data_IF_614893525061
#
_entry.id   IF_614893525061
#
_cell.length_a   1.000
_cell.length_b   1.000
_cell.length_c   1.000
_cell.angle_alpha   90.00
_cell.angle_beta   90.00
_cell.angle_gamma   90.00
#
_symmetry.space_group_name_H-M   'P 1'
#
loop_
_entity.id
_entity.type
_entity.pdbx_description
1 polymer ?
#
# COMPACT_ATOMS: atom_id res chain seq x y z
N UNK A 1 -15.43 -32.70 16.31
CA UNK A 1 -14.46 -31.78 15.71
C UNK A 1 -14.80 -30.71 15.61
N UNK A 2 -15.01 -29.92 16.97
CA UNK A 2 -14.56 -28.38 16.77
C UNK A 2 -13.51 -27.52 16.36
N UNK A 3 -13.87 -27.05 15.10
CA UNK A 3 -12.41 -26.13 14.36
C UNK A 3 -12.63 -24.86 15.25
N UNK A 4 -11.42 -24.63 16.47
CA UNK A 4 -11.54 -23.77 17.77
C UNK A 4 -11.38 -22.84 16.41
N UNK A 5 -12.09 -21.52 16.10
CA UNK A 5 -11.49 -20.10 15.65
C UNK A 5 -10.42 -20.04 16.33
N UNK A 6 -8.81 -20.12 15.88
CA UNK A 6 -8.08 -19.08 16.25
C UNK A 6 -8.48 -18.11 15.43
N UNK A 7 -8.31 -16.69 17.07
CA UNK A 7 -8.75 -15.69 16.78
C UNK A 7 -7.82 -14.69 16.20
N UNK A 8 -7.79 -14.15 14.96
CA UNK A 8 -6.53 -13.38 15.33
C UNK A 8 -6.32 -12.61 16.07
N UNK A 9 -4.60 -12.73 16.42
CA UNK A 9 -3.74 -11.78 17.09
C UNK A 9 -4.12 -10.30 16.52
N UNK A 10 -3.97 -9.10 17.81
CA UNK A 10 -4.23 -7.81 16.73
C UNK A 10 -2.64 -7.86 15.64
N UNK A 11 -1.22 -8.14 15.96
CA UNK A 11 -0.79 -8.20 14.43
C UNK A 11 -1.39 -8.25 13.19
N UNK A 12 -2.14 -9.82 13.41
CA UNK A 12 -2.78 -10.19 12.26
C UNK A 12 -3.49 -9.15 11.68
N UNK A 13 -4.56 -8.64 12.86
CA UNK A 13 -5.87 -7.51 12.12
C UNK A 13 -5.12 -6.81 11.39
N UNK A 14 -3.58 -6.41 12.05
CA UNK A 14 -3.15 -4.45 11.32
C UNK A 14 -2.77 -5.33 9.94
N UNK A 15 -1.82 -6.35 9.74
CA UNK A 15 -1.50 -7.08 8.78
C UNK A 15 -2.50 -7.12 7.83
N UNK A 16 -3.60 -7.61 7.70
CA UNK A 16 -4.57 -7.88 6.87
C UNK A 16 -5.50 -6.56 6.48
N UNK A 17 -5.60 -5.49 7.16
CA UNK A 17 -5.90 -3.83 7.32
C UNK A 17 -4.83 -3.45 5.99
N UNK A 18 -3.85 -3.45 6.67
CA UNK A 18 -2.88 -3.28 5.31
C UNK A 18 -2.67 -4.09 3.48
N UNK A 19 -3.14 -4.89 3.89
CA UNK A 19 -3.24 -5.75 2.81
C UNK A 19 -4.58 -5.75 2.12
N UNK A 20 -5.41 -5.07 2.60
CA UNK A 20 -6.21 -4.63 2.15
C UNK A 20 -6.37 -3.23 1.18
N UNK A 21 -5.53 -2.21 2.37
CA UNK A 21 -5.42 -1.17 1.85
C UNK A 21 -4.60 -0.89 0.78
N UNK A 22 -3.56 -1.76 1.04
CA UNK A 22 -2.41 -2.03 -0.09
C UNK A 22 -3.03 -2.41 -1.48
N UNK A 23 -3.90 -3.34 -1.73
CA UNK A 23 -4.69 -3.86 -2.88
C UNK A 23 -5.93 -2.84 -3.45
N UNK A 24 -6.45 -1.93 -2.54
CA UNK A 24 -7.05 -0.71 -2.56
C UNK A 24 -6.10 0.58 -3.03
N UNK A 25 -4.90 0.61 -2.89
CA UNK A 25 -3.79 1.49 -3.68
C UNK A 25 -3.59 1.26 -4.46
N UNK A 26 -3.02 0.24 -5.05
CA UNK A 26 -2.75 -0.24 -6.55
C UNK A 26 -4.15 -0.59 -7.53
N UNK A 27 -5.44 -0.91 -7.20
CA UNK A 27 -6.51 -0.87 -8.24
C UNK A 27 -6.52 1.24 -8.29
N UNK A 28 -6.30 1.73 -7.42
CA UNK A 28 -6.80 3.39 -7.72
C UNK A 28 -5.48 3.77 -8.24
N UNK A 29 -4.01 3.42 -8.04
CA UNK A 29 -3.23 4.03 -8.77
C UNK A 29 -3.56 3.46 -10.33
N UNK A 30 -4.01 2.02 -10.86
CA UNK A 30 -3.95 1.48 -12.14
C UNK A 30 -5.25 2.46 -12.70
N UNK A 31 -6.63 2.45 -12.30
CA UNK A 31 -7.28 3.69 -12.38
C UNK A 31 -7.37 5.14 -13.00
N UNK A 32 -6.26 5.75 -11.59
CA UNK A 32 -5.77 6.87 -11.82
C UNK A 32 -4.86 7.18 -13.15
N UNK A 33 -3.67 6.28 -13.23
CA UNK A 33 -2.58 6.03 -14.63
C UNK A 33 -2.89 5.62 -16.16
N UNK A 34 -4.31 5.21 -16.10
CA UNK A 34 -5.07 4.52 -17.17
C UNK A 34 -6.17 5.71 -17.65
N UNK A 35 -6.62 6.81 -16.29
CA UNK A 35 -7.27 7.58 -17.34
C UNK A 35 -6.92 8.76 -18.25
N UNK A 36 -8.18 9.16 -18.82
CA UNK A 36 -7.71 9.96 -20.35
C UNK A 36 -6.82 11.30 -20.01
N UNK A 37 -7.04 11.61 -19.19
CA UNK A 37 -5.86 12.64 -18.95
C UNK A 37 -4.42 11.87 -18.57
N UNK A 38 -3.84 11.72 -17.85
CA UNK A 38 -3.00 10.76 -17.82
C UNK A 38 -2.56 10.00 -18.61
N UNK A 39 -3.06 8.73 -18.76
CA UNK A 39 -2.75 7.48 -19.76
C UNK A 39 -0.97 7.16 -19.50
N UNK A 40 -0.48 6.84 -18.42
CA UNK A 40 1.00 6.93 -17.97
C UNK A 40 1.10 6.09 -16.76
N UNK A 41 0.61 4.56 -17.23
CA UNK A 41 1.14 3.50 -15.88
C UNK A 41 2.59 3.60 -16.16
N UNK A 42 2.83 3.61 -15.25
CA UNK A 42 4.08 3.72 -14.69
C UNK A 42 4.71 2.06 -13.97
N UNK A 43 5.07 1.10 -14.58
CA UNK A 43 5.38 -0.59 -14.42
C UNK A 43 6.27 -0.60 -13.24
N UNK A 44 6.94 0.23 -12.69
CA UNK A 44 7.88 0.30 -11.39
C UNK A 44 6.71 0.59 -10.55
N UNK A 45 5.75 1.60 -10.67
CA UNK A 45 4.74 1.65 -9.29
C UNK A 45 4.12 0.73 -9.05
N UNK A 46 3.63 -0.03 -10.30
CA UNK A 46 2.87 -1.20 -10.02
C UNK A 46 3.56 -2.31 -9.53
N UNK A 47 4.97 -2.95 -9.90
CA UNK A 47 5.84 -4.39 -9.71
C UNK A 47 5.81 -4.00 -8.07
N UNK A 48 6.07 -2.67 -7.64
CA UNK A 48 6.42 -2.04 -6.30
C UNK A 48 5.00 -2.55 -5.29
N UNK A 49 4.26 -1.72 -5.79
CA UNK A 49 2.86 -2.30 -4.96
C UNK A 49 2.34 -3.78 -4.92
N UNK A 50 2.42 -4.86 -6.13
CA UNK A 50 1.92 -6.06 -6.10
C UNK A 50 3.62 -6.76 -5.11
N UNK A 51 4.41 -6.50 -5.72
CA UNK A 51 5.56 -7.15 -4.44
C UNK A 51 5.24 -6.98 -2.72
N UNK A 52 5.00 -5.24 -2.67
CA UNK A 52 3.86 -5.29 -1.23
C UNK A 52 3.22 -6.12 -1.14
N UNK A 53 2.24 -6.31 -1.84
CA UNK A 53 0.80 -6.74 -1.50
C UNK A 53 1.03 -8.69 -1.48
N UNK A 54 2.00 -8.99 -1.89
CA UNK A 54 2.27 -10.42 -2.15
C UNK A 54 3.36 -10.85 -0.93
N UNK A 55 4.06 -9.82 -0.37
CA UNK A 55 5.30 -9.95 0.92
C UNK A 55 4.04 -10.37 1.94
N UNK A 56 2.86 -9.17 1.78
CA UNK A 56 1.83 -9.05 3.35
C UNK A 56 0.87 -10.38 3.22
N UNK A 57 0.46 -10.65 1.54
CA UNK A 57 0.13 -12.33 1.98
C UNK A 57 1.08 -13.62 2.52
N UNK A 58 2.12 -13.72 2.12
CA UNK A 58 2.79 -14.62 2.65
C UNK A 58 2.87 -14.26 4.23
N UNK A 59 3.26 -13.11 5.11
CA UNK A 59 3.45 -13.06 6.28
C UNK A 59 2.14 -12.78 7.00
N UNK A 60 0.75 -12.76 6.10
CA UNK A 60 -0.60 -13.85 6.77
C UNK A 60 -0.57 -15.20 6.98
N UNK A 61 0.02 -15.33 5.04
CA UNK A 61 0.22 -17.31 5.53
C UNK A 61 1.25 -17.64 6.66
N UNK A 62 2.11 -16.82 6.90
CA UNK A 62 3.03 -17.43 8.05
C UNK A 62 2.59 -17.64 9.25
N UNK A 63 1.66 -16.16 9.62
CA UNK A 63 1.14 -16.09 10.92
C UNK A 63 0.34 -17.54 11.69
N UNK A 64 -0.38 -18.20 10.81
CA UNK A 64 -0.95 -19.64 10.72
C UNK A 64 -0.16 -21.21 10.89
N UNK A 65 1.13 -20.85 10.19
CA UNK A 65 1.69 -21.92 10.61
C UNK A 65 2.51 -22.26 11.61
N UNK A 66 3.14 -23.49 12.07
CA UNK A 66 4.36 -23.75 13.32
C UNK A 66 5.67 -22.90 12.63
N UNK A 67 6.30 -22.31 14.29
CA UNK A 67 7.40 -21.73 14.17
C UNK A 67 8.75 -22.37 13.44
N UNK A 68 9.39 -22.13 12.75
CA UNK A 68 10.91 -22.22 12.59
C UNK A 68 11.52 -21.21 12.44
N UNK A 69 12.91 -21.26 13.07
CA UNK A 69 13.93 -20.45 12.77
C UNK A 69 13.85 -19.52 11.49
N UNK A 70 13.63 -20.15 10.33
CA UNK A 70 14.20 -19.07 8.77
C UNK A 70 12.26 -18.80 8.75
N UNK A 71 11.67 -19.30 9.07
CA UNK A 71 10.34 -18.52 8.91
C UNK A 71 10.18 -16.82 9.61
N UNK A 72 10.61 -17.25 10.61
CA UNK A 72 10.94 -15.95 11.24
C UNK A 72 11.47 -14.92 10.96
N UNK A 73 12.89 -15.48 10.28
CA UNK A 73 13.62 -14.49 9.76
C UNK A 73 12.95 -13.55 8.42
N UNK A 74 12.50 -14.54 7.22
CA UNK A 74 11.60 -14.47 6.57
C UNK A 74 10.35 -13.31 6.89
N UNK A 75 10.08 -13.83 8.31
CA UNK A 75 8.86 -12.50 8.58
C UNK A 75 9.26 -11.25 9.17
N UNK A 76 10.41 -11.46 9.38
CA UNK A 76 11.10 -10.17 10.05
C UNK A 76 11.33 -9.14 8.86
N UNK A 77 12.30 -9.80 7.86
CA UNK A 77 12.68 -9.17 6.42
C UNK A 77 11.53 -8.53 5.85
N UNK A 78 10.11 -9.79 6.19
CA UNK A 78 9.02 -8.86 5.02
C UNK A 78 8.71 -7.58 5.72
N UNK A 79 8.49 -7.90 7.05
CA UNK A 79 7.70 -6.23 7.95
C UNK A 79 8.67 -5.47 7.47
N UNK A 80 9.66 -5.30 7.17
CA UNK A 80 10.43 -3.95 6.76
C UNK A 80 10.11 -3.94 5.33
N UNK A 81 10.24 -4.64 4.57
CA UNK A 81 10.46 -4.84 3.09
C UNK A 81 9.10 -4.32 2.51
N UNK A 82 7.99 -4.47 3.13
CA UNK A 82 6.62 -3.66 2.67
C UNK A 82 6.22 -2.27 3.38
N UNK A 83 7.09 -1.60 3.83
CA UNK A 83 6.74 -0.13 3.98
C UNK A 83 7.40 0.69 3.14
N UNK A 84 9.15 -0.10 3.28
CA UNK A 84 10.04 0.95 1.98
C UNK A 84 9.32 0.45 0.73
N UNK A 85 8.95 -0.65 0.33
CA UNK A 85 7.92 -0.84 -1.35
C UNK A 85 6.94 0.14 -1.25
N UNK A 86 6.19 0.20 -0.40
CA UNK A 86 4.56 1.25 -0.43
C UNK A 86 5.31 2.97 -0.32
N UNK A 87 6.36 2.88 0.49
CA UNK A 87 6.98 4.43 0.92
C UNK A 87 7.43 4.69 -0.75
N UNK A 88 8.21 3.92 -1.47
CA UNK A 88 8.84 4.36 -2.55
C UNK A 88 7.91 4.45 -3.64
N UNK A 89 6.59 3.11 -4.17
CA UNK A 89 5.80 3.65 -5.14
C UNK A 89 5.10 5.05 -4.86
N UNK A 90 4.34 5.34 -3.63
CA UNK A 90 4.06 6.62 -2.87
C UNK A 90 4.42 7.34 -3.46
N UNK A 91 6.09 7.65 -3.37
CA UNK A 91 6.85 9.04 -3.82
C UNK A 91 7.24 8.75 -4.86
N UNK A 92 7.10 7.82 -5.68
CA UNK A 92 7.11 8.03 -7.20
C UNK A 92 5.51 8.56 -7.53
N UNK A 93 4.64 7.99 -7.40
CA UNK A 93 3.76 8.30 -7.80
C UNK A 93 3.10 9.79 -7.83
N UNK A 94 3.36 10.45 -6.31
CA UNK A 94 3.47 12.20 -6.05
C UNK A 94 3.85 12.61 -7.25
N UNK A 95 5.40 11.65 -7.34
CA UNK A 95 6.44 13.11 -8.34
C UNK A 95 5.53 13.18 -9.31
N UNK A 96 5.03 11.79 -9.84
CA UNK A 96 4.45 11.73 -11.15
C UNK A 96 3.48 12.21 -11.64
N UNK A 97 2.86 13.32 -10.20
CA UNK A 97 1.38 13.87 -10.24
C UNK A 97 1.46 15.43 -9.85
N UNK A 98 2.71 16.14 -8.95
CA UNK A 98 2.61 16.82 -8.33
C UNK A 98 2.96 18.24 -9.39
N UNK A 99 3.30 18.14 -10.75
CA UNK A 99 2.87 19.39 -11.61
C UNK A 99 1.86 19.02 -12.13
N UNK A 100 1.41 17.99 -12.72
CA UNK A 100 0.25 18.44 -12.72
C UNK A 100 -1.67 18.57 -12.30
N UNK A 101 -1.30 18.67 -10.71
CA UNK A 101 -2.02 18.87 -9.95
C UNK A 101 -1.70 20.76 -9.32
N UNK A 102 -0.31 21.11 -9.80
CA UNK A 102 -0.44 22.20 -9.60
C UNK A 102 -1.10 23.12 -10.77
N UNK A 103 -0.45 22.59 -12.03
CA UNK A 103 -1.49 23.17 -13.32
C UNK A 103 -2.84 23.09 -13.32
N UNK A 104 -3.82 22.16 -12.85
CA UNK A 104 -5.13 22.18 -12.61
C UNK A 104 -5.60 22.56 -11.51
N UNK A 105 -5.32 22.85 -10.55
CA UNK A 105 -5.81 23.41 -9.40
C UNK A 105 -5.29 24.60 -9.14
N UNK A 106 -4.03 25.58 -9.77
CA UNK A 106 -3.02 26.51 -9.41
C UNK A 106 -3.17 27.42 -11.01
N UNK A 107 -3.70 27.15 -11.60
CA UNK A 107 -3.73 27.25 -13.20
C UNK A 107 -5.25 27.61 -14.00
N UNK A 108 -5.42 28.96 -14.69
CA UNK A 108 -5.95 28.87 -15.47
C UNK A 108 -6.08 27.88 -17.01
N UNK A 109 -5.20 27.54 -16.96
CA UNK A 109 -5.08 26.24 -18.28
C UNK A 109 -5.87 25.16 -18.11
N UNK A 110 -6.64 25.27 -17.15
CA UNK A 110 -7.56 23.58 -17.00
C UNK A 110 -8.75 24.24 -16.37
N UNK A 111 -9.26 25.85 -16.53
CA UNK A 111 -10.13 25.78 -15.84
C UNK A 111 -11.93 25.70 -16.31
N UNK A 112 -11.65 24.90 -17.58
CA UNK A 112 -12.79 24.47 -18.08
C UNK A 112 -12.67 22.89 -17.85
N UNK A 113 -11.72 22.19 -17.79
CA UNK A 113 -10.93 20.69 -18.01
C UNK A 113 -12.02 19.43 -17.32
N UNK A 114 -13.37 19.29 -17.18
CA UNK A 114 -13.69 18.81 -16.43
C UNK A 114 -13.19 17.45 -15.53
N UNK A 115 -12.48 16.52 -17.42
CA UNK A 115 -11.41 15.31 -16.83
C UNK A 115 -10.38 15.50 -16.31
N UNK A 116 -9.57 16.79 -16.24
CA UNK A 116 -8.10 16.64 -15.70
C UNK A 116 -8.60 17.60 -14.29
N UNK A 117 -9.52 17.41 -13.88
CA UNK A 117 -10.03 18.33 -12.82
C UNK A 117 -10.67 16.96 -11.85
N UNK A 118 -11.27 15.99 -12.23
CA UNK A 118 -11.64 14.79 -12.17
C UNK A 118 -10.13 13.99 -11.65
N UNK A 119 -9.49 13.68 -12.47
CA UNK A 119 -8.10 12.85 -12.85
C UNK A 119 -7.05 13.31 -11.79
N UNK A 120 -7.06 15.01 -11.42
CA UNK A 120 -6.26 15.43 -10.08
C UNK A 120 -7.26 14.99 -8.78
N UNK A 121 -8.37 15.04 -8.60
CA UNK A 121 -9.25 14.60 -7.64
C UNK A 121 -8.57 13.76 -7.38
N UNK A 122 -9.11 12.34 -8.26
CA UNK A 122 -8.53 10.88 -8.12
C UNK A 122 -7.11 10.77 -7.31
N UNK A 123 -6.04 11.54 -8.09
CA UNK A 123 -4.84 11.62 -7.72
C UNK A 123 -4.40 11.81 -6.32
N UNK A 124 -5.70 12.80 -5.62
CA UNK A 124 -5.03 13.17 -4.19
C UNK A 124 -5.74 12.25 -3.48
N UNK A 125 -7.03 11.79 -3.78
CA UNK A 125 -7.31 10.57 -2.95
C UNK A 125 -6.62 9.12 -3.12
N UNK A 126 -5.88 9.03 -4.35
CA UNK A 126 -4.51 7.55 -4.35
C UNK A 126 -3.25 8.07 -2.96
N UNK A 127 -3.13 9.37 -2.80
CA UNK A 127 -2.00 10.01 -2.53
C UNK A 127 -2.92 9.76 -1.05
N UNK A 128 -3.25 10.34 -0.46
CA UNK A 128 -3.81 10.34 0.59
C UNK A 128 -3.93 8.57 1.02
N UNK A 129 -4.64 7.67 0.63
CA UNK A 129 -4.64 6.16 0.54
C UNK A 129 -3.20 5.51 0.71
N UNK A 130 -2.05 6.19 0.02
CA UNK A 130 -1.11 5.45 -0.52
C UNK A 130 -0.08 5.91 1.22
N UNK A 131 -0.95 7.06 1.59
CA UNK A 131 -0.17 7.81 2.87
C UNK A 131 -0.31 7.09 3.89
N UNK A 132 -1.89 7.08 4.13
CA UNK A 132 -2.36 5.92 5.42
C UNK A 132 -2.20 4.30 5.15
N UNK A 133 -2.09 3.91 3.81
CA UNK A 133 -1.66 2.44 3.89
C UNK A 133 -0.02 1.99 4.38
N UNK A 134 0.43 3.05 3.67
CA UNK A 134 2.19 3.06 4.43
C UNK A 134 2.00 3.33 6.10
N UNK A 135 1.64 4.25 6.61
CA UNK A 135 1.35 4.71 8.10
C UNK A 135 1.13 3.15 8.70
N UNK A 136 0.21 2.73 8.08
CA UNK A 136 -0.51 1.19 8.76
C UNK A 136 0.54 0.35 8.06
N UNK A 137 1.26 0.32 7.44
CA UNK A 137 2.26 -1.01 7.44
C UNK A 137 3.44 -0.74 8.15
N UNK A 138 3.83 0.45 8.15
CA UNK A 138 5.03 1.03 9.77
C UNK A 138 4.43 0.45 11.14
N UNK A 139 3.07 0.46 11.44
CA UNK A 139 2.52 0.52 12.69
C UNK A 139 2.89 -1.21 12.75
N UNK A 140 2.26 -1.41 11.62
CA UNK A 140 1.95 -3.44 11.45
C UNK A 140 3.41 -4.13 12.36
N UNK A 141 4.27 -3.23 11.48
CA UNK A 141 6.06 -4.07 11.29
C UNK A 141 6.34 -3.96 12.86
N UNK A 142 5.75 -3.12 13.81
CA UNK A 142 6.17 -3.29 15.24
C UNK A 142 5.12 -3.87 16.07
N UNK A 143 4.05 -4.16 16.02
CA UNK A 143 3.31 -4.88 16.73
C UNK A 143 3.59 -6.57 17.17
N UNK A 144 4.19 -6.37 16.11
CA UNK A 144 4.80 -8.28 16.14
C UNK A 144 5.94 -8.83 16.53
N UNK A 145 6.48 -7.84 17.52
CA UNK A 145 7.78 -7.43 18.64
C UNK A 145 7.25 -7.43 20.54
N UNK A 146 6.01 -6.88 20.53
CA UNK A 146 5.89 -7.33 21.68
C UNK A 146 6.20 -8.51 22.70
N UNK A 147 6.03 -9.93 22.00
CA UNK A 147 5.84 -10.88 22.77
C UNK A 147 6.66 -11.80 23.36
N UNK A 148 8.27 -11.01 22.78
CA UNK A 148 9.38 -11.77 22.73
C UNK A 148 10.58 -11.34 24.23
N UNK A 149 9.66 -10.89 25.45
CA UNK A 149 10.36 -11.22 26.43
C UNK A 149 9.89 -12.07 27.44
N UNK A 150 10.80 -13.26 27.94
CA UNK A 150 10.96 -14.48 28.94
C UNK A 150 9.27 -14.94 29.37
#
# INVERSE_FOLDING_TARGET
>A
MESAKKSMGAAGVFNAIVCLLSIVTFVLYVMNATRAYYVDLNSVIAALLVVAIAAEVIVLALGRGKEGYALAIVSDVLRVAVPCCLAVAGVMFISARVESLAQVFGSNLELGNVEAHEAATQAVAVIVISLVTWLFSVIAAFLGHGKSTK
#
